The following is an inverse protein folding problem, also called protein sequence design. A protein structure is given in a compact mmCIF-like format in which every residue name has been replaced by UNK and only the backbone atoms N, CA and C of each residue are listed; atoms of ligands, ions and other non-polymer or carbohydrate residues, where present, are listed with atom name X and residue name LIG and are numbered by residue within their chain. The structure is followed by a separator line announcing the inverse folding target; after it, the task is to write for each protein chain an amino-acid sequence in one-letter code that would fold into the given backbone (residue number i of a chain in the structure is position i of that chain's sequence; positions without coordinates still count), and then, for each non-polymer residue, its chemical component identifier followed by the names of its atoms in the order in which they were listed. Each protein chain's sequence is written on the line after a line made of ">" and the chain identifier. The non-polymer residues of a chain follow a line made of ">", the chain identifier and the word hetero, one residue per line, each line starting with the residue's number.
data_IF_395630158692
#
_entry.id   IF_395630158692
#
_cell.length_a   1.000
_cell.length_b   1.000
_cell.length_c   1.000
_cell.angle_alpha   90.00
_cell.angle_beta   90.00
_cell.angle_gamma   90.00
#
_symmetry.space_group_name_H-M   'P 1'
#
loop_
_entity.id
_entity.type
_entity.pdbx_description
1 polymer ?
#
# COMPACT_ATOMS: atom_id res chain seq x y z
N UNK A 1 20.76 16.17 -16.70
CA UNK A 1 19.96 15.73 -16.32
C UNK A 1 20.83 14.24 -15.50
N UNK A 2 20.55 14.09 -14.48
CA UNK A 2 20.48 12.76 -13.56
C UNK A 2 20.24 11.28 -14.20
N UNK A 3 20.56 10.22 -14.85
CA UNK A 3 19.75 9.35 -15.11
C UNK A 3 19.72 8.05 -13.92
N UNK A 4 18.76 7.33 -13.41
CA UNK A 4 18.55 6.66 -12.05
C UNK A 4 17.84 5.75 -13.17
N UNK A 5 18.63 4.18 -13.09
CA UNK A 5 18.07 2.94 -13.40
C UNK A 5 17.87 2.01 -11.89
N UNK A 6 16.84 0.92 -12.50
CA UNK A 6 16.94 -0.22 -11.21
C UNK A 6 15.11 -0.84 -11.31
N UNK A 7 15.24 -1.90 -10.35
CA UNK A 7 14.06 -2.29 -9.87
C UNK A 7 12.77 -1.51 -9.38
N UNK A 8 11.84 -1.29 -10.15
CA UNK A 8 11.16 0.23 -9.53
C UNK A 8 9.99 -0.07 -8.33
N UNK A 9 10.10 -0.15 -7.13
CA UNK A 9 9.30 -0.73 -5.93
C UNK A 9 8.65 0.61 -5.65
N UNK A 10 7.38 0.60 -4.63
CA UNK A 10 6.42 1.34 -3.76
C UNK A 10 7.39 2.33 -3.24
N UNK A 11 6.72 3.72 -4.09
CA UNK A 11 7.59 4.89 -3.66
C UNK A 11 7.66 4.80 -2.19
N UNK A 12 8.28 5.45 -1.01
CA UNK A 12 8.48 5.27 0.32
C UNK A 12 7.75 7.03 0.40
N UNK A 13 6.89 7.14 1.48
CA UNK A 13 7.04 8.40 1.82
C UNK A 13 7.25 8.64 2.98
N UNK A 14 7.65 9.32 4.17
CA UNK A 14 7.63 9.92 5.16
C UNK A 14 6.88 11.35 5.46
N UNK A 15 6.53 11.41 7.05
CA UNK A 15 6.74 12.54 7.38
C UNK A 15 7.72 13.14 8.49
N UNK A 16 8.41 14.03 8.26
CA UNK A 16 9.35 14.53 9.23
C UNK A 16 8.72 14.94 10.34
N UNK A 17 9.51 14.82 11.75
CA UNK A 17 8.82 15.90 12.65
C UNK A 17 9.59 16.80 12.81
N UNK A 18 9.74 17.70 11.71
CA UNK A 18 10.13 18.92 11.91
C UNK A 18 8.36 19.56 11.42
N UNK A 19 9.05 21.21 11.61
CA UNK A 19 8.34 22.46 11.49
C UNK A 19 7.27 22.62 9.73
N UNK A 20 7.74 21.64 8.73
CA UNK A 20 7.78 22.24 7.74
C UNK A 20 6.36 21.20 7.22
N UNK A 21 5.53 20.40 8.02
CA UNK A 21 4.91 19.43 7.76
C UNK A 21 5.13 18.62 6.23
N UNK A 22 6.01 18.89 5.82
CA UNK A 22 6.29 18.83 3.86
C UNK A 22 6.69 16.93 3.91
N UNK A 23 5.54 16.54 3.44
CA UNK A 23 6.34 15.13 3.26
C UNK A 23 7.11 14.83 1.97
N UNK A 24 8.36 14.14 2.88
CA UNK A 24 9.33 13.72 1.72
C UNK A 24 8.71 12.34 0.72
N UNK A 25 8.95 12.35 -0.28
CA UNK A 25 9.23 10.95 -0.95
C UNK A 25 10.53 10.82 -1.72
N UNK A 26 10.50 9.09 -1.42
CA UNK A 26 11.68 8.64 -2.31
C UNK A 26 11.14 7.60 -3.38
N UNK A 27 11.59 7.64 -4.35
CA UNK A 27 11.70 6.80 -5.75
C UNK A 27 12.60 5.49 -5.08
N UNK A 28 12.47 4.72 -5.25
CA UNK A 28 12.80 3.18 -5.15
C UNK A 28 13.46 2.59 -6.64
N UNK A 29 14.83 2.51 -6.49
CA UNK A 29 14.83 1.77 -7.88
C UNK A 29 16.09 0.27 -7.43
N UNK A 30 15.82 -0.41 -7.26
CA UNK A 30 16.80 -1.72 -6.48
C UNK A 30 16.74 -1.04 -5.05
N UNK A 31 18.03 -0.95 -5.31
CA UNK A 31 18.57 -0.83 -4.03
C UNK A 31 19.20 0.81 -3.88
N UNK A 32 18.80 1.53 -4.98
CA UNK A 32 18.91 3.02 -4.69
C UNK A 32 17.60 3.80 -4.24
N UNK A 33 17.58 4.89 -3.28
CA UNK A 33 16.53 5.63 -3.18
C UNK A 33 17.17 7.35 -3.59
N UNK A 34 16.21 7.81 -4.13
CA UNK A 34 16.23 9.54 -5.32
C UNK A 34 15.23 10.04 -4.49
N UNK A 35 15.45 11.12 -4.06
CA UNK A 35 14.77 11.91 -3.38
C UNK A 35 13.98 12.96 -4.47
N UNK A 36 12.65 12.72 -4.60
CA UNK A 36 11.61 13.28 -5.94
C UNK A 36 11.20 14.61 -5.08
N UNK A 37 11.53 15.52 -4.44
CA UNK A 37 10.82 16.60 -3.99
C UNK A 37 11.54 17.38 -4.46
N UNK A 38 13.01 17.27 -4.42
CA UNK A 38 14.30 18.06 -5.79
C UNK A 38 13.54 18.47 -7.31
N UNK A 39 12.93 17.09 -7.49
CA UNK A 39 12.46 17.48 -8.77
C UNK A 39 10.61 18.29 -9.00
N UNK A 40 10.37 18.89 -7.99
CA UNK A 40 9.16 19.47 -8.33
C UNK A 40 8.96 20.38 -9.16
N UNK A 41 7.90 20.54 -10.19
CA UNK A 41 8.22 21.67 -10.94
C UNK A 41 9.02 21.14 -12.32
N UNK A 42 9.94 20.19 -12.20
CA UNK A 42 11.02 19.40 -13.59
C UNK A 42 10.47 18.88 -14.45
N UNK A 43 10.57 18.26 -15.91
CA UNK A 43 9.93 17.42 -16.48
C UNK A 43 10.68 16.30 -15.97
N UNK A 44 9.87 15.10 -16.21
CA UNK A 44 10.68 13.77 -15.38
C UNK A 44 10.21 12.83 -17.19
N UNK A 45 11.39 12.05 -17.33
CA UNK A 45 10.82 11.16 -18.62
C UNK A 45 11.16 9.36 -17.74
N UNK A 46 10.33 8.82 -17.77
CA UNK A 46 10.24 7.37 -17.34
C UNK A 46 10.25 6.50 -18.81
N UNK A 47 11.54 5.50 -18.14
CA UNK A 47 11.79 4.31 -19.56
C UNK A 47 11.50 3.04 -18.67
N UNK A 48 10.91 2.28 -19.23
CA UNK A 48 10.75 1.07 -19.28
C UNK A 48 11.77 0.40 -19.73
N UNK A 49 12.58 -0.76 -18.64
CA UNK A 49 13.46 -1.38 -19.36
C UNK A 49 13.31 -2.65 -19.81
N UNK A 50 12.07 -2.86 -19.86
CA UNK A 50 11.82 -4.38 -20.51
C UNK A 50 11.85 -5.56 -19.63
N UNK A 51 11.89 -5.28 -18.03
CA UNK A 51 11.89 -6.20 -17.24
C UNK A 51 11.09 -6.03 -16.00
N UNK A 52 10.01 -7.17 -15.94
CA UNK A 52 9.17 -7.35 -14.25
C UNK A 52 9.89 -8.45 -13.87
N UNK A 53 9.87 -8.26 -12.19
CA UNK A 53 10.58 -9.16 -11.50
C UNK A 53 8.92 -9.30 -10.29
N UNK A 54 8.72 -10.60 -10.15
CA UNK A 54 7.96 -10.63 -8.67
C UNK A 54 8.28 -9.87 -7.43
N UNK A 55 7.96 -9.39 -6.88
CA UNK A 55 8.00 -8.48 -5.37
C UNK A 55 7.65 -9.71 -4.57
N UNK A 56 7.16 -10.89 -4.63
CA UNK A 56 7.75 -12.54 -3.44
C UNK A 56 9.04 -13.02 -3.62
N UNK A 57 8.81 -13.14 -5.38
CA UNK A 57 9.92 -14.48 -5.79
C UNK A 57 10.93 -13.79 -6.96
N UNK A 58 11.25 -12.59 -6.68
CA UNK A 58 12.06 -12.45 -7.71
C UNK A 58 11.84 -12.82 -9.47
N UNK A 59 10.72 -13.75 -9.57
CA UNK A 59 11.02 -14.78 -10.87
C UNK A 59 11.03 -13.19 -12.21
N UNK A 60 11.56 -13.45 -13.28
CA UNK A 60 11.34 -12.50 -14.37
C UNK A 60 10.12 -13.31 -15.14
N UNK A 61 8.87 -12.11 -15.35
CA UNK A 61 7.88 -12.38 -15.63
C UNK A 61 7.47 -11.29 -17.08
N UNK A 62 6.60 -11.46 -17.78
CA UNK A 62 5.86 -10.54 -19.23
C UNK A 62 4.88 -9.56 -18.86
N UNK A 63 3.93 -10.27 -17.33
CA UNK A 63 3.16 -9.44 -16.98
C UNK A 63 2.76 -9.45 -15.55
N UNK A 64 2.54 -8.81 -15.13
CA UNK A 64 2.17 -8.35 -13.46
C UNK A 64 0.73 -8.48 -13.38
N UNK A 65 0.84 -9.24 -11.71
CA UNK A 65 -0.85 -9.32 -11.45
C UNK A 65 -0.59 -8.70 -9.89
N UNK A 66 -1.41 -7.82 -9.46
CA UNK A 66 -2.06 -7.64 -8.34
C UNK A 66 -0.77 -6.83 -7.75
N UNK A 67 -0.49 -5.59 -8.33
CA UNK A 67 0.82 -5.11 -7.91
C UNK A 67 2.02 -5.64 -8.11
N UNK A 68 2.27 -6.25 -9.00
CA UNK A 68 4.00 -6.94 -8.84
C UNK A 68 3.62 -8.37 -8.82
N UNK A 69 2.75 -9.53 -8.46
CA UNK A 69 3.53 -10.96 -8.26
C UNK A 69 3.19 -11.60 -9.84
N UNK A 70 3.94 -12.67 -10.00
CA UNK A 70 3.68 -13.39 -10.81
C UNK A 70 2.57 -14.20 -10.32
N UNK A 71 2.55 -15.02 -11.95
CA UNK A 71 0.56 -15.47 -11.40
C UNK A 71 1.08 -16.80 -10.48
N UNK A 72 1.72 -17.65 -10.19
CA UNK A 72 1.88 -18.59 -9.61
C UNK A 72 1.34 -17.88 -7.80
N UNK A 73 2.61 -17.10 -7.41
CA UNK A 73 2.34 -16.68 -6.11
C UNK A 73 0.47 -15.92 -6.63
N UNK A 74 0.23 -14.85 -7.32
CA UNK A 74 -1.05 -14.27 -7.25
C UNK A 74 -2.20 -15.54 -7.06
N UNK A 75 -1.91 -16.64 -7.59
CA UNK A 75 -2.94 -17.23 -6.87
C UNK A 75 -2.79 -18.52 -5.59
N UNK A 76 -1.41 -18.18 -5.19
CA UNK A 76 -1.34 -19.43 -4.31
C UNK A 76 -0.88 -18.16 -3.01
N UNK A 77 -0.56 -17.01 -2.60
CA UNK A 77 -0.21 -16.15 -1.40
C UNK A 77 -1.73 -15.47 -1.10
N UNK A 78 -2.15 -15.05 0.37
CA UNK A 78 -3.01 -14.78 1.29
C UNK A 78 -2.87 -13.03 0.52
N UNK A 79 -1.66 -12.29 0.30
CA UNK A 79 -1.52 -11.06 0.20
C UNK A 79 -2.28 -10.86 -1.13
N UNK A 80 -2.86 -11.80 -2.05
CA UNK A 80 -3.25 -11.54 -3.57
C UNK A 80 -4.75 -12.20 -3.20
N UNK A 81 -5.20 -12.24 -2.07
CA UNK A 81 -7.08 -12.71 -2.00
C UNK A 81 -7.62 -11.03 -2.29
N UNK A 82 -8.55 -11.34 -2.59
CA UNK A 82 -9.88 -10.30 -2.69
C UNK A 82 -10.13 -9.51 -2.04
N UNK A 83 -9.93 -10.50 -0.18
CA UNK A 83 -10.65 -9.76 0.87
C UNK A 83 -9.15 -8.65 1.38
N UNK A 84 -8.22 -8.40 0.58
CA UNK A 84 -6.85 -7.58 0.37
C UNK A 84 -7.80 -6.42 0.13
N UNK A 85 -8.15 -6.32 -1.15
CA UNK A 85 -8.95 -4.78 -1.57
C UNK A 85 -10.47 -4.78 -1.48
N UNK A 86 -10.92 -5.87 -0.30
CA UNK A 86 -12.59 -5.99 0.00
C UNK A 86 -12.41 -6.64 2.06
N UNK A 87 -12.07 -5.54 2.59
CA UNK A 87 -11.74 -6.06 3.72
C UNK A 87 -13.12 -6.62 4.23
N UNK A 88 -14.17 -6.34 3.92
CA UNK A 88 -15.51 -7.10 4.46
C UNK A 88 -15.74 -7.91 3.86
N UNK A 89 -14.85 -8.96 2.52
CA UNK A 89 -15.23 -10.38 2.52
C UNK A 89 -13.64 -10.84 3.16
N UNK A 90 -13.41 -10.72 4.21
CA UNK A 90 -12.43 -11.45 4.73
C UNK A 90 -12.67 -13.03 5.22
N UNK A 91 -12.06 -13.61 4.64
CA UNK A 91 -12.62 -15.32 5.06
C UNK A 91 -11.93 -16.06 5.64
N UNK A 92 -11.16 -15.16 6.59
CA UNK A 92 -10.73 -16.41 8.25
C UNK A 92 -11.29 -16.72 8.69
N UNK A 93 -12.06 -16.30 9.30
CA UNK A 93 -13.06 -17.34 9.93
C UNK A 93 -14.04 -18.17 9.46
N UNK A 94 -14.20 -18.51 7.93
CA UNK A 94 -14.48 -19.16 7.19
C UNK A 94 -13.37 -20.55 7.14
N UNK A 95 -12.07 -20.25 7.41
CA UNK A 95 -11.01 -21.52 7.57
C UNK A 95 -10.30 -21.62 6.40
N UNK A 96 -10.67 -21.07 5.41
CA UNK A 96 -10.72 -20.43 3.68
C UNK A 96 -9.09 -19.92 3.57
N UNK A 97 -8.28 -18.96 4.38
CA UNK A 97 -7.22 -18.28 4.22
C UNK A 97 -6.16 -19.10 3.61
N UNK A 98 -5.39 -18.51 2.60
CA UNK A 98 -4.26 -19.79 1.76
C UNK A 98 -2.97 -19.58 3.09
N UNK A 99 -3.16 -18.66 3.72
CA UNK A 99 -1.90 -18.84 4.97
C UNK A 99 -2.24 -18.26 6.04
N UNK A 100 -2.68 -19.32 7.08
CA UNK A 100 -3.49 -18.65 8.22
C UNK A 100 -2.97 -17.94 9.11
N UNK A 101 -1.42 -18.11 9.40
CA UNK A 101 -0.74 -17.72 9.96
C UNK A 101 -0.80 -16.51 9.79
N UNK A 102 -0.19 -15.72 8.52
CA UNK A 102 -0.40 -14.84 7.76
C UNK A 102 -1.43 -14.10 7.87
N UNK A 103 -2.67 -14.59 7.89
CA UNK A 103 -3.74 -14.13 8.27
C UNK A 103 -4.21 -13.87 9.93
N UNK A 104 -3.82 -14.71 10.42
CA UNK A 104 -3.53 -13.81 12.02
C UNK A 104 -2.85 -12.83 12.58
N UNK A 105 -1.38 -12.66 12.04
CA UNK A 105 -0.42 -11.54 12.39
C UNK A 105 -1.14 -10.05 11.30
N UNK A 106 -1.80 -10.49 10.10
CA UNK A 106 -2.24 -9.67 9.03
C UNK A 106 -3.80 -8.76 9.16
N UNK A 107 -4.71 -9.80 9.15
CA UNK A 107 -6.21 -9.91 9.64
C UNK A 107 -6.40 -9.25 10.87
N UNK A 108 -5.98 -10.38 11.77
CA UNK A 108 -6.45 -10.33 13.14
C UNK A 108 -5.48 -9.48 14.23
N UNK A 109 -5.45 -7.89 13.85
CA UNK A 109 -4.99 -6.96 14.71
C UNK A 109 -5.61 -6.00 14.46
N UNK A 110 -5.10 -4.83 15.39
CA UNK A 110 -6.27 -3.69 15.18
C UNK A 110 -6.06 -2.99 13.78
N UNK A 111 -7.11 -2.54 13.46
CA UNK A 111 -7.48 -1.38 12.46
C UNK A 111 -8.11 -0.37 12.60
N UNK A 112 -7.70 0.90 11.96
CA UNK A 112 -8.47 1.69 12.01
C UNK A 112 -9.73 2.24 10.86
N UNK A 113 -10.80 2.30 10.79
CA UNK A 113 -11.38 3.20 10.04
C UNK A 113 -11.29 4.89 10.10
N UNK A 114 -11.39 5.69 9.10
CA UNK A 114 -10.88 6.75 8.85
C UNK A 114 -11.63 7.49 8.41
N UNK A 115 -12.33 9.06 8.37
CA UNK A 115 -12.22 10.12 7.18
C UNK A 115 -10.61 10.12 6.65
N UNK A 116 -11.26 10.46 5.53
CA UNK A 116 -9.41 11.08 4.59
C UNK A 116 -10.77 11.90 3.36
N UNK A 117 -9.98 13.60 4.02
CA UNK A 117 -9.79 14.66 3.28
C UNK A 117 -8.81 14.64 1.77
N UNK A 118 -9.57 14.58 0.75
CA UNK A 118 -8.54 14.61 -0.58
C UNK A 118 -9.44 15.76 -1.65
N UNK A 119 -9.45 14.95 -3.01
CA UNK A 119 -10.47 15.60 -3.98
C UNK A 119 -11.66 15.25 -3.01
N UNK A 120 -12.08 14.98 -2.27
CA UNK A 120 -13.86 14.75 -1.69
C UNK A 120 -13.06 13.94 -0.11
N UNK A 121 -14.08 13.78 0.11
CA UNK A 121 -14.08 13.15 1.70
C UNK A 121 -14.72 11.59 1.44
N UNK A 122 -13.67 11.05 1.60
CA UNK A 122 -13.32 9.51 1.79
C UNK A 122 -13.26 8.89 3.01
N UNK A 123 -14.23 7.39 3.10
CA UNK A 123 -14.27 6.21 4.04
C UNK A 123 -12.57 5.53 4.25
N UNK A 124 -11.69 5.42 4.86
CA UNK A 124 -10.84 4.45 4.37
C UNK A 124 -10.22 3.59 5.45
N UNK A 125 -9.77 2.36 5.58
CA UNK A 125 -8.92 1.40 5.97
C UNK A 125 -7.31 1.70 6.11
N UNK A 126 -7.12 1.42 7.50
CA UNK A 126 -5.57 1.22 7.29
C UNK A 126 -4.96 0.24 8.95
N UNK A 127 -4.09 0.02 8.91
CA UNK A 127 -3.16 -0.88 10.22
C UNK A 127 -2.97 0.61 10.46
N UNK A 128 -2.61 0.28 12.45
CA UNK A 128 -2.10 1.52 13.12
C UNK A 128 -0.74 1.77 12.62
N UNK A 129 0.46 0.81 12.52
CA UNK A 129 1.59 0.64 11.48
C UNK A 129 1.79 1.38 10.46
N UNK A 130 0.93 1.70 9.60
CA UNK A 130 0.45 2.61 8.28
C UNK A 130 0.00 3.67 8.48
N UNK A 131 -0.25 4.69 9.91
CA UNK A 131 -0.76 5.54 9.79
C UNK A 131 0.74 6.90 10.17
N UNK A 132 0.98 7.80 9.69
CA UNK A 132 -0.07 8.66 9.15
C UNK A 132 0.30 8.23 7.42
N UNK A 133 1.35 7.38 6.76
CA UNK A 133 1.53 6.68 5.50
C UNK A 133 0.28 6.53 4.57
N UNK A 134 -0.55 5.98 4.65
CA UNK A 134 -1.47 5.31 4.15
C UNK A 134 -2.52 6.90 3.55
N UNK A 135 -2.38 7.54 4.58
CA UNK A 135 -3.12 9.12 4.71
C UNK A 135 -2.28 9.43 3.09
N UNK A 136 -1.24 10.05 3.55
CA UNK A 136 -0.23 10.79 2.40
C UNK A 136 -0.17 9.59 0.81
N UNK A 137 -0.15 8.59 1.22
CA UNK A 137 -0.37 7.87 -0.50
C UNK A 137 -1.88 7.70 -0.97
N UNK A 138 -2.82 8.18 0.01
CA UNK A 138 -4.22 8.49 -0.75
C UNK A 138 -4.07 9.89 -1.04
N UNK A 139 -3.31 11.27 -0.97
CA UNK A 139 -3.07 12.35 -1.64
C UNK A 139 -4.02 13.01 -0.21
N UNK A 140 -4.26 12.31 1.01
CA UNK A 140 -5.06 13.20 2.13
C UNK A 140 -4.52 14.74 2.55
N UNK A 141 -5.04 15.56 2.69
CA UNK A 141 -4.78 16.67 3.55
C UNK A 141 -4.84 16.89 4.42
N UNK A 142 -5.68 15.88 4.68
CA UNK A 142 -6.32 15.63 6.47
C UNK A 142 -7.29 14.25 6.62
N UNK A 143 -7.01 13.48 7.82
CA UNK A 143 -7.16 12.65 8.22
C UNK A 143 -7.75 12.46 9.70
N UNK A 144 -9.17 11.43 9.82
CA UNK A 144 -9.72 11.19 11.04
C UNK A 144 -9.90 10.19 11.25
N UNK A 145 -9.25 9.17 11.90
CA UNK A 145 -9.54 8.20 12.99
C UNK A 145 -11.11 8.43 13.26
N UNK A 146 -12.04 7.38 13.12
CA UNK A 146 -13.00 7.24 13.69
C UNK A 146 -13.24 5.98 14.56
N UNK A 147 -12.78 4.88 13.64
CA UNK A 147 -13.26 4.00 14.84
C UNK A 147 -11.73 3.03 14.67
N UNK A 148 -11.53 2.18 15.72
CA UNK A 148 -10.30 1.11 15.82
C UNK A 148 -11.47 -0.39 16.64
N UNK A 149 -10.84 -1.33 15.36
CA UNK A 149 -11.86 -2.57 15.67
C UNK A 149 -10.27 -3.41 15.75
N UNK A 150 -10.60 -4.59 16.17
CA UNK A 150 -9.72 -5.59 16.69
C UNK A 150 -9.23 -6.71 15.21
N UNK A 151 -9.74 -6.74 14.34
CA UNK A 151 -10.34 -7.12 13.04
C UNK A 151 -10.37 -6.82 11.70
N UNK A 152 -9.49 -7.15 10.52
CA UNK A 152 -9.73 -6.01 9.31
C UNK A 152 -11.18 -6.45 8.57
N UNK A 153 -12.02 -7.55 9.28
CA UNK A 153 -13.18 -7.92 8.76
C UNK A 153 -13.71 -6.72 9.11
N UNK A 154 -13.65 -6.73 10.17
CA UNK A 154 -14.61 -5.69 10.86
C UNK A 154 -14.49 -3.85 9.98
N UNK A 155 -13.43 -3.55 10.16
CA UNK A 155 -12.71 -2.58 9.40
C UNK A 155 -13.66 -2.69 7.88
N UNK A 156 -13.54 -3.04 7.40
CA UNK A 156 -14.60 -3.62 6.22
C UNK A 156 -16.27 -3.46 5.99
N UNK A 157 -16.98 -3.76 7.45
CA UNK A 157 -18.20 -3.77 7.27
C UNK A 157 -18.40 -2.38 7.48
N UNK A 158 -17.61 -1.45 8.79
CA UNK A 158 -17.82 -0.28 9.02
C UNK A 158 -17.84 0.61 7.82
N UNK A 159 -16.95 0.26 6.96
CA UNK A 159 -15.93 0.98 6.31
C UNK A 159 -17.62 1.27 5.12
N UNK A 160 -17.90 -0.35 4.33
CA UNK A 160 -19.56 -0.34 3.55
C UNK A 160 -20.36 0.00 3.92
N UNK A 161 -20.67 0.58 5.07
CA UNK A 161 -21.98 1.34 5.69
C UNK A 161 -21.87 2.49 5.17
N UNK A 162 -20.82 3.32 5.07
CA UNK A 162 -20.69 5.03 4.69
C UNK A 162 -20.33 5.21 3.37
#
# INVERSE_FOLDING_TARGET
>A
MPVFSGELRKMQASLPADESDVVQYQMVLGEKRVDLNDFIGEDLTLNYSGEIHCVHCNRKMNKSFNQGYCYPCFTSLAQCDTCIMSPEKCHYDAGTCREPSWGESFCLQDHYVYLANSSGLKVGITRGTQIPTRWIDQGAVQALPIFRVQQRRYAGLVEVIF
#
